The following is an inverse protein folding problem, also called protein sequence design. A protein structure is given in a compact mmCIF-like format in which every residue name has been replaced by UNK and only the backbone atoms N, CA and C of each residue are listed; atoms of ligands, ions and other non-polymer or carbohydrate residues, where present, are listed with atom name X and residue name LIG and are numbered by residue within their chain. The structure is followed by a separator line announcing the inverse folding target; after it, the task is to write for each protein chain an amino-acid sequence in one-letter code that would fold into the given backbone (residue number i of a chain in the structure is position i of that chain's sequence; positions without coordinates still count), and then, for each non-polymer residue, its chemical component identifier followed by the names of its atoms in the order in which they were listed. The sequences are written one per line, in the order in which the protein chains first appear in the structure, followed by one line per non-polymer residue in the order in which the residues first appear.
data_IF_209138543393
#
_entry.id   IF_209138543393
#
_cell.length_a   1.000
_cell.length_b   1.000
_cell.length_c   1.000
_cell.angle_alpha   90.00
_cell.angle_beta   90.00
_cell.angle_gamma   90.00
#
_symmetry.space_group_name_H-M   'P 1'
#
loop_
_entity.id
_entity.type
_entity.pdbx_description
1 polymer ?
#
# COMPACT_ATOMS: atom_id res chain seq x y z
N UNK A 1 -7.67 50.20 -6.68
CA UNK A 1 -7.20 49.53 -5.55
C UNK A 1 -8.68 48.22 -6.07
N UNK A 2 -9.97 48.31 -5.60
CA UNK A 2 -10.53 47.22 -6.13
C UNK A 2 -10.49 46.35 -7.07
N UNK A 3 -9.77 46.39 -8.59
CA UNK A 3 -9.18 45.62 -9.38
C UNK A 3 -7.83 44.81 -8.81
N UNK A 4 -7.03 45.40 -8.33
CA UNK A 4 -6.04 44.44 -7.42
C UNK A 4 -6.28 44.22 -6.62
N UNK A 5 -7.58 44.40 -5.34
CA UNK A 5 -7.95 43.26 -4.72
C UNK A 5 -8.93 42.10 -5.46
N UNK A 6 -9.61 42.19 -6.27
CA UNK A 6 -10.31 40.85 -7.17
C UNK A 6 -9.41 40.45 -7.95
N UNK A 7 -8.18 40.47 -8.38
CA UNK A 7 -7.14 39.80 -8.68
C UNK A 7 -6.11 39.21 -7.81
N UNK A 8 -5.83 39.61 -6.71
CA UNK A 8 -5.52 39.03 -5.86
C UNK A 8 -6.30 37.87 -5.26
N UNK A 9 -7.35 37.83 -5.18
CA UNK A 9 -8.66 36.85 -4.94
C UNK A 9 -8.73 35.67 -5.89
N UNK A 10 -8.57 36.03 -6.92
CA UNK A 10 -8.98 35.47 -8.32
C UNK A 10 -7.22 34.23 -8.19
N UNK A 11 -6.29 34.68 -7.76
CA UNK A 11 -4.63 34.23 -7.97
C UNK A 11 -4.84 32.67 -6.63
N UNK A 12 -5.24 33.34 -5.52
CA UNK A 12 -5.85 32.41 -4.18
C UNK A 12 -6.90 31.45 -4.75
N UNK A 13 -8.15 31.56 -5.30
CA UNK A 13 -8.97 30.79 -5.88
C UNK A 13 -7.96 29.52 -7.02
N UNK A 14 -7.04 30.41 -7.56
CA UNK A 14 -6.62 29.65 -8.67
C UNK A 14 -5.55 28.43 -7.82
N UNK A 15 -4.89 28.95 -7.76
CA UNK A 15 -4.10 28.47 -6.39
C UNK A 15 -4.52 27.08 -5.12
N UNK A 16 -5.64 27.69 -5.02
CA UNK A 16 -6.41 26.74 -4.23
C UNK A 16 -6.87 25.69 -4.99
N UNK A 17 -7.44 25.99 -5.78
CA UNK A 17 -7.99 24.65 -7.26
C UNK A 17 -6.69 24.26 -7.63
N UNK A 18 -5.67 24.72 -8.06
CA UNK A 18 -4.50 23.79 -8.55
C UNK A 18 -3.70 22.95 -7.31
N UNK A 19 -3.74 23.08 -6.22
CA UNK A 19 -3.37 22.87 -4.64
C UNK A 19 -4.12 21.45 -4.23
N UNK A 20 -5.90 21.61 -4.87
CA UNK A 20 -6.68 20.48 -4.71
C UNK A 20 -6.78 19.48 -5.61
N UNK A 21 -6.35 19.95 -7.29
CA UNK A 21 -6.16 19.29 -8.04
C UNK A 21 -5.25 18.38 -8.06
N UNK A 22 -3.86 18.78 -7.56
CA UNK A 22 -2.66 18.24 -7.29
C UNK A 22 -2.91 17.22 -6.08
N UNK A 23 -3.51 17.60 -5.43
CA UNK A 23 -3.40 16.33 -4.15
C UNK A 23 -4.76 15.28 -4.55
N UNK A 24 -5.44 15.32 -5.69
CA UNK A 24 -6.64 13.95 -6.31
C UNK A 24 -5.98 12.74 -6.30
N UNK A 25 -6.03 11.87 -5.50
CA UNK A 25 -5.59 10.39 -5.78
C UNK A 25 -5.95 10.35 -7.27
N UNK A 26 -5.11 9.25 -7.79
CA UNK A 26 -5.18 8.16 -9.27
C UNK A 26 -6.90 7.57 -9.00
N UNK A 27 -7.48 7.52 -10.14
CA UNK A 27 -8.88 7.04 -10.34
C UNK A 27 -8.78 5.39 -9.81
N UNK A 28 -7.44 4.61 -9.79
CA UNK A 28 -6.64 3.18 -9.87
C UNK A 28 -5.95 3.37 -8.75
N UNK A 29 -5.96 2.35 -7.93
CA UNK A 29 -4.70 2.10 -6.94
C UNK A 29 -3.32 2.12 -7.85
N UNK A 30 -2.33 2.47 -7.00
CA UNK A 30 -0.84 2.49 -7.60
C UNK A 30 0.08 1.14 -7.00
N UNK A 31 0.76 0.41 -7.92
CA UNK A 31 1.60 -0.40 -6.88
C UNK A 31 1.95 0.44 -5.81
N UNK A 32 2.31 -0.71 -4.26
CA UNK A 32 3.04 -0.07 -3.36
C UNK A 32 4.50 -0.02 -3.25
N UNK A 33 5.08 -0.85 -4.04
CA UNK A 33 6.75 -0.63 -4.79
C UNK A 33 6.57 -0.51 -5.81
N UNK A 34 8.21 0.51 -6.03
CA UNK A 34 8.32 1.20 -7.72
C UNK A 34 9.06 0.17 -8.00
N UNK A 35 8.58 -0.20 -9.49
CA UNK A 35 9.61 -1.07 -10.48
C UNK A 35 9.84 -0.29 -11.23
N UNK A 36 10.98 -0.75 -11.65
CA UNK A 36 11.60 0.13 -13.01
C UNK A 36 10.89 -0.41 -14.16
N UNK A 37 10.61 -1.37 -14.52
CA UNK A 37 9.83 -2.24 -15.61
C UNK A 37 8.56 -3.47 -14.82
N UNK A 38 8.77 -4.30 -14.92
CA UNK A 38 6.94 -5.26 -14.69
C UNK A 38 7.44 -5.37 -12.83
N UNK A 39 6.02 -5.48 -12.79
CA UNK A 39 5.82 -5.88 -11.32
C UNK A 39 6.30 -7.24 -10.97
N UNK A 40 7.23 -7.45 -10.15
CA UNK A 40 8.03 -9.03 -9.72
C UNK A 40 7.35 -9.68 -8.95
N UNK A 41 6.87 -10.74 -8.94
CA UNK A 41 6.05 -11.46 -8.10
C UNK A 41 7.31 -12.62 -7.49
N UNK A 42 7.34 -12.82 -5.76
CA UNK A 42 7.63 -12.94 -5.34
C UNK A 42 7.65 -15.14 -5.51
N UNK A 43 8.73 -15.91 -6.05
CA UNK A 43 8.63 -17.33 -6.81
C UNK A 43 9.77 -17.77 -5.80
N UNK A 44 9.81 -18.89 -4.71
CA UNK A 44 10.59 -19.36 -3.77
C UNK A 44 10.09 -21.06 -3.77
N UNK A 45 10.95 -21.68 -2.80
CA UNK A 45 10.86 -23.17 -2.39
C UNK A 45 9.83 -22.95 -1.21
N UNK A 46 9.15 -22.31 -0.83
CA UNK A 46 7.88 -21.86 -0.26
C UNK A 46 6.80 -21.62 -0.58
N UNK A 47 6.68 -21.54 -2.26
CA UNK A 47 5.72 -21.38 -2.81
C UNK A 47 5.26 -19.91 -3.50
N UNK A 48 4.61 -19.75 -4.46
CA UNK A 48 4.68 -18.55 -5.41
C UNK A 48 3.90 -17.52 -4.51
N UNK A 49 4.07 -16.62 -5.41
CA UNK A 49 3.44 -15.17 -4.76
C UNK A 49 2.04 -14.64 -5.13
N UNK A 50 1.36 -15.39 -5.95
CA UNK A 50 0.28 -15.00 -6.67
C UNK A 50 -0.89 -15.32 -5.44
N UNK A 51 -2.06 -14.16 -5.87
CA UNK A 51 -3.60 -14.44 -5.32
C UNK A 51 -4.32 -15.73 -5.28
N UNK A 52 -4.85 -16.31 -4.49
CA UNK A 52 -5.49 -17.27 -4.40
C UNK A 52 -4.35 -18.59 -4.52
N UNK A 53 -3.26 -18.45 -4.92
CA UNK A 53 -2.17 -19.50 -4.57
C UNK A 53 -2.59 -20.52 -3.07
N UNK A 54 -1.94 -22.38 -3.24
CA UNK A 54 -2.58 -23.07 -2.71
C UNK A 54 -1.06 -22.69 -1.29
N UNK A 55 -1.58 -22.32 -0.01
CA UNK A 55 -0.43 -22.56 1.32
C UNK A 55 -0.46 -23.67 1.68
N UNK A 56 0.43 -24.89 1.35
CA UNK A 56 0.38 -26.05 2.36
C UNK A 56 -1.08 -26.78 1.95
N UNK A 57 -1.71 -26.87 1.08
CA UNK A 57 -3.01 -27.57 1.03
C UNK A 57 -4.19 -27.12 1.96
N UNK A 58 -3.94 -26.12 2.63
CA UNK A 58 -4.79 -25.86 4.09
C UNK A 58 -5.67 -24.44 3.45
N UNK A 59 -4.94 -23.42 3.26
CA UNK A 59 -5.24 -21.96 2.81
C UNK A 59 -4.73 -21.68 1.64
N UNK A 60 -5.52 -20.85 1.10
CA UNK A 60 -5.49 -19.75 -0.29
C UNK A 60 -4.70 -18.26 0.25
N UNK A 61 -3.95 -18.28 -0.46
CA UNK A 61 -3.12 -16.30 -0.43
C UNK A 61 -4.53 -15.43 -0.61
N UNK A 62 -4.08 -14.63 0.24
CA UNK A 62 -5.26 -13.45 0.19
C UNK A 62 -4.74 -12.05 -0.21
N UNK A 63 -3.62 -12.15 -0.57
CA UNK A 63 -2.95 -11.03 -1.02
C UNK A 63 -2.02 -11.55 -1.99
N UNK A 64 -1.00 -10.62 -2.57
CA UNK A 64 0.31 -10.55 -3.63
C UNK A 64 1.19 -10.34 -3.30
N UNK A 65 2.32 -11.52 -3.28
CA UNK A 65 3.67 -10.91 -2.55
C UNK A 65 4.61 -10.51 -3.56
N UNK A 66 5.01 -9.39 -3.31
CA UNK A 66 5.50 -8.04 -4.16
C UNK A 66 6.79 -8.72 -4.09
N UNK A 67 7.69 -8.97 -4.98
CA UNK A 67 8.88 -9.48 -3.97
C UNK A 67 10.44 -7.78 -4.58
N UNK A 68 11.04 -7.74 -3.67
CA UNK A 68 11.69 -6.23 -3.63
C UNK A 68 12.74 -6.86 -2.02
N UNK A 69 13.85 -5.95 -2.39
CA UNK A 69 14.84 -6.10 -1.35
C UNK A 69 13.96 -5.11 0.14
N UNK A 70 15.40 -5.55 1.30
CA UNK A 70 14.78 -5.47 2.78
C UNK A 70 15.49 -3.67 2.92
N UNK A 71 14.57 -3.22 3.23
CA UNK A 71 14.32 -1.20 2.70
C UNK A 71 14.04 -1.15 1.86
N UNK A 72 13.10 -1.72 0.55
CA UNK A 72 12.63 -1.11 -0.24
C UNK A 72 11.58 -0.28 0.27
N UNK A 73 11.32 1.22 0.30
CA UNK A 73 10.40 2.10 0.09
C UNK A 73 8.94 1.16 -0.14
N UNK A 74 7.55 1.50 0.70
CA UNK A 74 6.46 1.00 0.46
C UNK A 74 5.57 2.16 0.73
N UNK A 75 4.56 2.32 -0.11
CA UNK A 75 4.08 3.53 -0.39
C UNK A 75 2.26 3.06 -0.15
N UNK A 76 1.49 3.67 0.14
CA UNK A 76 -0.22 4.05 0.11
C UNK A 76 -0.08 4.09 -1.20
N UNK A 77 -1.03 2.65 -1.69
CA UNK A 77 -1.34 2.36 -2.93
C UNK A 77 -2.96 3.21 -3.22
N UNK A 78 -3.27 3.92 -2.45
CA UNK A 78 -4.39 4.91 -2.49
C UNK A 78 -4.53 5.37 -0.89
N UNK A 79 -4.65 7.20 -1.26
CA UNK A 79 -5.42 8.11 0.10
C UNK A 79 -6.14 7.10 0.71
N UNK A 80 -6.38 7.39 2.33
CA UNK A 80 -7.14 7.01 3.21
C UNK A 80 -6.65 7.20 4.92
N UNK A 81 -6.79 6.20 5.71
CA UNK A 81 -6.58 6.37 6.77
C UNK A 81 -6.77 5.10 7.47
N UNK A 82 -4.85 5.52 8.12
CA UNK A 82 -4.91 4.13 8.98
C UNK A 82 -5.43 3.63 10.24
N UNK A 83 -6.18 2.50 9.92
CA UNK A 83 -6.88 1.78 11.02
C UNK A 83 -5.78 0.93 11.69
N UNK A 84 -4.63 0.30 11.55
CA UNK A 84 -4.26 -0.23 12.49
C UNK A 84 -2.27 -0.39 11.86
N UNK A 85 -1.29 -0.07 12.98
CA UNK A 85 0.06 -0.06 12.52
C UNK A 85 0.84 -1.09 13.69
N UNK A 86 1.15 -2.02 13.24
CA UNK A 86 1.74 -2.78 14.47
C UNK A 86 2.44 -4.37 14.18
N UNK A 87 2.17 -4.98 14.92
CA UNK A 87 3.01 -6.55 14.52
C UNK A 87 2.50 -7.73 14.92
N UNK A 88 2.39 -8.65 14.95
CA UNK A 88 1.76 -10.30 14.95
C UNK A 88 2.40 -11.37 14.41
N UNK A 89 2.34 -12.36 14.94
CA UNK A 89 3.29 -13.49 14.30
C UNK A 89 3.42 -13.56 13.17
N UNK A 90 2.48 -13.97 12.72
CA UNK A 90 1.60 -13.88 11.07
C UNK A 90 2.43 -13.01 10.43
N UNK A 91 1.63 -11.68 10.17
CA UNK A 91 1.86 -10.80 9.43
C UNK A 91 3.44 -10.22 9.18
N UNK A 92 4.17 -10.30 10.66
CA UNK A 92 5.10 -9.53 10.98
C UNK A 92 4.77 -8.19 11.48
N UNK A 93 5.40 -6.99 10.73
CA UNK A 93 5.08 -5.49 11.29
C UNK A 93 4.26 -5.26 9.81
N UNK A 94 2.98 -4.89 10.41
CA UNK A 94 2.04 -4.56 9.01
C UNK A 94 1.08 -2.73 9.48
N UNK A 95 0.55 -2.93 8.72
CA UNK A 95 -0.70 -1.55 8.25
C UNK A 95 -1.60 -1.87 7.62
N UNK A 96 -2.84 -1.51 7.90
CA UNK A 96 -3.77 -1.53 7.39
C UNK A 96 -4.24 0.27 7.35
N UNK A 97 -4.77 -0.14 5.69
CA UNK A 97 -5.80 1.25 5.27
C UNK A 97 -6.65 1.48 5.07
N UNK A 98 -7.92 2.09 5.51
CA UNK A 98 -9.15 2.17 5.26
C UNK A 98 -9.42 3.21 4.22
N UNK A 99 -9.80 2.54 3.21
CA UNK A 99 -10.20 3.76 2.09
C UNK A 99 -11.60 3.88 1.87
N UNK A 100 -11.93 4.87 0.86
CA UNK A 100 -13.77 4.99 0.34
C UNK A 100 -14.23 3.59 0.02
N UNK A 101 -15.61 3.32 -0.17
CA UNK A 101 -16.06 2.14 -0.92
C UNK A 101 -15.84 0.96 -0.30
N UNK A 102 -15.65 0.75 1.12
CA UNK A 102 -15.53 -0.45 2.09
C UNK A 102 -14.40 -1.16 1.86
N UNK A 103 -13.31 -0.05 1.13
CA UNK A 103 -11.95 -1.27 0.53
C UNK A 103 -10.83 -0.72 1.85
N UNK A 104 -10.30 -1.87 2.13
CA UNK A 104 -8.97 -1.95 2.46
C UNK A 104 -7.32 -2.37 2.43
N UNK A 105 -6.40 -1.48 2.19
CA UNK A 105 -5.19 -2.12 1.69
C UNK A 105 -4.73 -3.00 3.10
N UNK A 106 -3.06 -4.00 3.20
CA UNK A 106 -2.98 -4.26 4.17
C UNK A 106 -1.35 -4.16 3.76
N UNK A 107 -0.47 -3.60 4.44
CA UNK A 107 0.89 -4.46 4.06
C UNK A 107 1.37 -4.92 4.60
N UNK A 108 2.13 -6.66 4.53
CA UNK A 108 2.80 -7.07 5.53
C UNK A 108 4.16 -7.24 5.54
N UNK A 109 4.71 -7.66 6.76
CA UNK A 109 6.66 -8.37 6.82
C UNK A 109 7.05 -7.09 6.24
N UNK A 110 6.79 -6.09 6.74
CA UNK A 110 7.37 -4.77 7.16
C UNK A 110 9.02 -4.48 7.92
N UNK A 111 9.99 -3.97 7.95
CA UNK A 111 11.02 -3.94 8.61
C UNK A 111 10.39 -2.88 9.09
N UNK A 112 10.28 -1.63 8.72
CA UNK A 112 9.61 -0.14 9.41
C UNK A 112 8.07 0.23 8.69
N UNK A 113 8.22 0.72 10.22
CA UNK A 113 6.63 1.07 9.82
C UNK A 113 6.93 2.53 9.99
N UNK A 114 6.21 3.91 9.60
CA UNK A 114 6.71 5.21 9.58
C UNK A 114 5.49 6.28 9.49
N UNK A 115 4.26 5.30 10.09
CA UNK A 115 3.13 5.96 10.27
C UNK A 115 2.05 5.19 11.54
N UNK A 116 1.03 6.06 12.05
CA UNK A 116 0.76 5.54 13.40
C UNK A 116 -0.91 5.62 12.77
N UNK A 117 -1.72 4.50 13.72
CA UNK A 117 -3.02 4.37 13.98
C UNK A 117 -3.60 5.93 13.86
N UNK A 118 -4.64 5.80 13.18
CA UNK A 118 -5.31 7.52 12.76
C UNK A 118 -4.52 8.46 12.07
N UNK A 119 -3.58 8.33 11.33
CA UNK A 119 -3.02 9.03 10.20
C UNK A 119 -3.50 8.81 9.44
N UNK A 120 -4.15 10.01 8.54
CA UNK A 120 -4.39 10.44 7.12
C UNK A 120 -3.14 10.62 6.27
N UNK A 121 -3.53 9.52 4.95
CA UNK A 121 -2.65 8.90 4.20
C UNK A 121 -2.99 9.88 2.70
N UNK A 122 -2.03 10.13 2.19
CA UNK A 122 -2.23 10.52 0.49
C UNK A 122 -1.89 9.12 -0.51
N UNK A 123 -2.18 8.90 -1.71
CA UNK A 123 -1.73 8.21 -2.22
C UNK A 123 -0.22 8.47 -2.54
N UNK A 124 0.25 7.72 -3.00
CA UNK A 124 2.04 7.35 -3.17
C UNK A 124 2.80 8.31 -1.94
N UNK A 125 2.41 8.16 -0.85
CA UNK A 125 2.96 8.72 0.72
C UNK A 125 3.48 7.27 0.79
N UNK A 126 5.04 7.82 1.34
CA UNK A 126 6.42 6.55 1.92
C UNK A 126 5.34 6.34 2.92
N UNK A 127 5.23 4.59 3.35
CA UNK A 127 4.41 4.43 5.04
C UNK A 127 5.59 3.06 5.80
N UNK A 128 6.17 2.73 5.23
CA UNK A 128 7.26 1.66 5.41
C UNK A 128 8.09 1.31 4.88
N UNK A 129 9.51 0.23 4.98
CA UNK A 129 10.11 -0.58 4.26
C UNK A 129 9.49 -2.23 4.41
N UNK A 130 9.89 -2.65 2.98
CA UNK A 130 9.79 -3.91 2.60
C UNK A 130 11.22 -4.80 3.89
N UNK A 131 10.64 -5.91 4.64
CA UNK A 131 10.93 -6.59 5.47
C UNK A 131 11.26 -7.93 5.34
N UNK A 132 11.11 -8.72 6.07
CA UNK A 132 11.40 -10.28 6.57
C UNK A 132 10.69 -10.71 7.59
N UNK A 133 9.57 -9.95 7.96
CA UNK A 133 8.99 -10.32 9.69
C UNK A 133 7.87 -11.11 9.48
N UNK A 134 7.69 -11.53 10.35
CA UNK A 134 6.90 -12.88 10.72
C UNK A 134 6.82 -13.52 9.93
N UNK A 135 6.01 -14.78 9.64
CA UNK A 135 6.36 -15.68 8.52
C UNK A 135 6.84 -15.52 7.54
N UNK A 136 7.51 -14.44 6.73
CA UNK A 136 8.67 -14.23 6.05
C UNK A 136 9.81 -14.59 6.79
N UNK A 137 10.10 -14.87 8.15
CA UNK A 137 11.11 -14.92 8.92
C UNK A 137 12.51 -16.39 8.02
N UNK A 138 11.63 -17.07 7.59
CA UNK A 138 12.23 -18.54 7.39
C UNK A 138 13.26 -18.19 5.92
N UNK A 139 14.47 -18.71 6.68
CA UNK A 139 15.62 -18.59 5.53
C UNK A 139 15.45 -18.99 4.20
N UNK A 140 14.59 -19.52 3.85
CA UNK A 140 14.65 -20.06 2.24
C UNK A 140 13.26 -19.50 1.76
N UNK A 141 12.79 -17.98 2.11
CA UNK A 141 12.02 -17.26 1.92
C UNK A 141 12.26 -16.22 1.51
N UNK A 142 12.53 -15.29 0.10
CA UNK A 142 12.55 -14.13 -0.65
C UNK A 142 11.75 -13.35 0.18
N UNK A 143 12.61 -11.97 0.43
CA UNK A 143 12.18 -10.81 0.86
C UNK A 143 11.03 -10.14 -0.29
N UNK A 144 10.31 -9.68 0.35
CA UNK A 144 8.98 -9.28 0.25
C UNK A 144 7.65 -8.46 0.76
N UNK A 145 6.96 -7.91 0.11
CA UNK A 145 5.64 -7.04 0.73
C UNK A 145 4.42 -8.04 0.14
N UNK A 146 3.51 -8.51 1.35
CA UNK A 146 2.93 -9.10 1.01
C UNK A 146 1.54 -7.93 0.96
N UNK A 147 1.19 -7.81 0.02
CA UNK A 147 0.28 -6.68 -0.29
C UNK A 147 -1.17 -7.45 -0.73
N UNK A 148 -2.36 -7.06 0.43
CA UNK A 148 -3.84 -7.30 0.46
C UNK A 148 -4.29 -5.74 -0.36
N UNK A 149 -5.46 -6.38 -0.84
CA UNK A 149 -6.53 -5.39 -1.07
C UNK A 149 -7.85 -6.33 -0.81
N UNK A 150 -8.54 -5.88 0.13
CA UNK A 150 -10.29 -6.21 0.06
C UNK A 150 -11.18 -5.41 0.52
N UNK A 151 -12.43 -5.60 -0.58
CA UNK A 151 -13.77 -4.57 -0.88
C UNK A 151 -14.48 -5.98 0.30
N UNK A 152 -15.53 -4.76 0.99
CA UNK A 152 -16.39 -5.61 1.97
C UNK A 152 -15.82 -6.69 3.34
N UNK A 153 -14.18 -6.58 3.02
CA UNK A 153 -13.94 -7.71 4.09
C UNK A 153 -13.45 -9.07 3.21
N UNK A 154 -13.87 -9.00 2.13
CA UNK A 154 -13.64 -10.19 0.92
C UNK A 154 -12.43 -9.63 0.16
N UNK A 155 -11.14 -10.93 0.40
CA UNK A 155 -9.79 -10.72 -0.30
C UNK A 155 -10.23 -10.60 -2.13
N UNK A 156 -9.61 -9.31 -2.63
CA UNK A 156 -9.62 -9.29 -3.89
C UNK A 156 -8.14 -9.63 -4.45
N UNK A 157 -8.22 -9.63 -5.77
CA UNK A 157 -7.11 -10.09 -6.71
C UNK A 157 -6.06 -8.06 -6.78
N UNK A 158 -4.95 -8.49 -5.81
CA UNK A 158 -4.84 -6.88 -6.29
C UNK A 158 -4.57 -6.63 -7.68
N UNK A 159 -3.93 -7.47 -8.14
CA UNK A 159 -3.66 -7.10 -10.30
C UNK A 159 -5.04 -6.62 -10.81
N UNK A 160 -5.50 -6.72 -10.47
CA UNK A 160 -6.82 -6.25 -10.46
C UNK A 160 -6.85 -4.38 -10.85
N UNK A 161 -6.50 -4.46 -9.44
CA UNK A 161 -6.51 -2.69 -9.11
C UNK A 161 -5.00 -1.92 -9.18
N UNK A 162 -4.54 -3.04 -10.02
CA UNK A 162 -2.97 -1.88 -9.67
C UNK A 162 -2.08 -1.35 -10.94
#
# INVERSE_FOLDING_TARGET
MKKLFLLIILIIICIAVFLGLAGMDKQYFICPIEYKNDIIIRNDNRGDGLFASSRSGRRMHKGLDLLADVGTAVYAAKSGKVISATQNKGMGKYIIIRHRDNIITIYGHLSNIFVRKDDYLRQGQIIGSVGKTGNARAAAMLPHLHFEIRKNGVPQDPLEYI
#
